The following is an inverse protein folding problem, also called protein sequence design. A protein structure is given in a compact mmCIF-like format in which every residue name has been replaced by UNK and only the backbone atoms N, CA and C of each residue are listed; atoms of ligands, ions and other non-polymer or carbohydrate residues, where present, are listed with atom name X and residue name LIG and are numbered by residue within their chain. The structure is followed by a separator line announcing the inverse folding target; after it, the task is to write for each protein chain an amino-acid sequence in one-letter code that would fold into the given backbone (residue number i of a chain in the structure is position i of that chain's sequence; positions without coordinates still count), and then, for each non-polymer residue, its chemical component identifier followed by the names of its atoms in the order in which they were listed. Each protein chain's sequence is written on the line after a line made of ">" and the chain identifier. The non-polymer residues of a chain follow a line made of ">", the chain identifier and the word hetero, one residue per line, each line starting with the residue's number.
data_IF_247106428945
#
_entry.id   IF_247106428945
#
_cell.length_a   1.000
_cell.length_b   1.000
_cell.length_c   1.000
_cell.angle_alpha   90.00
_cell.angle_beta   90.00
_cell.angle_gamma   90.00
#
_symmetry.space_group_name_H-M   'P 1'
#
loop_
_entity.id
_entity.type
_entity.pdbx_description
1 polymer ?
#
# COMPACT_ATOMS: atom_id res chain seq x y z
N UNK A 1 9.21 -14.45 20.42
CA UNK A 1 8.85 -15.25 19.19
C UNK A 1 8.20 -14.65 18.41
N UNK A 2 8.31 -14.00 16.97
CA UNK A 2 8.18 -13.47 16.42
C UNK A 2 7.04 -14.30 15.30
N UNK A 3 5.83 -14.48 15.64
CA UNK A 3 5.17 -15.37 14.92
C UNK A 3 3.77 -14.33 13.98
N UNK A 4 4.09 -14.32 12.39
CA UNK A 4 3.54 -14.43 11.19
C UNK A 4 1.95 -13.70 10.84
N UNK A 5 1.68 -12.74 12.37
CA UNK A 5 0.40 -12.27 12.38
C UNK A 5 0.01 -11.09 11.56
N UNK A 6 0.79 -10.00 11.05
CA UNK A 6 0.78 -9.15 10.92
C UNK A 6 1.02 -8.74 8.77
N UNK A 7 1.14 -9.87 8.51
CA UNK A 7 1.36 -9.64 6.89
C UNK A 7 0.58 -8.36 6.11
N UNK A 8 -0.73 -8.12 6.00
CA UNK A 8 -1.32 -7.12 5.76
C UNK A 8 -0.62 -5.82 5.97
N UNK A 9 -0.55 -5.51 8.04
CA UNK A 9 0.08 -4.73 8.18
C UNK A 9 1.91 -4.23 7.50
N UNK A 10 2.06 -5.37 7.36
CA UNK A 10 3.59 -4.89 6.29
C UNK A 10 3.70 -4.49 5.12
N UNK A 11 2.58 -5.41 4.63
CA UNK A 11 1.99 -4.76 3.54
C UNK A 11 1.37 -3.00 2.92
N UNK A 12 0.41 -2.81 3.70
CA UNK A 12 0.06 -1.95 4.03
C UNK A 12 1.13 -0.52 4.26
N UNK A 13 2.11 -0.75 5.62
CA UNK A 13 2.91 -0.35 5.42
C UNK A 13 4.43 0.59 4.59
N UNK A 14 4.34 -0.81 3.73
CA UNK A 14 5.06 -0.39 2.24
C UNK A 14 4.73 0.23 1.40
N UNK A 15 3.17 -0.16 1.07
CA UNK A 15 2.22 0.74 0.54
C UNK A 15 2.38 2.29 0.50
N UNK A 16 1.89 2.84 2.13
CA UNK A 16 1.87 3.92 2.85
C UNK A 16 2.93 4.69 2.29
N UNK A 17 4.49 4.05 2.34
CA UNK A 17 5.91 4.82 2.16
C UNK A 17 5.92 5.17 0.58
N UNK A 18 5.40 4.14 -0.04
CA UNK A 18 5.21 4.55 -1.60
C UNK A 18 4.44 5.77 -1.93
N UNK A 19 3.16 5.48 -1.31
CA UNK A 19 2.54 6.69 -1.52
C UNK A 19 2.80 7.63 -1.78
N UNK A 20 3.29 7.59 0.19
CA UNK A 20 3.70 9.16 0.37
C UNK A 20 4.78 9.92 -0.52
N UNK A 21 5.89 8.84 -0.55
CA UNK A 21 7.07 9.08 -1.45
C UNK A 21 7.05 9.79 -2.87
N UNK A 22 6.09 8.93 -3.99
CA UNK A 22 5.14 9.71 -4.83
C UNK A 22 4.24 10.71 -4.25
N UNK A 23 4.11 11.39 -4.07
CA UNK A 23 3.04 12.63 -3.35
C UNK A 23 4.17 13.50 -3.49
N UNK A 24 5.16 13.40 -2.56
CA UNK A 24 6.30 14.19 -2.18
C UNK A 24 6.98 14.45 -3.39
N UNK A 25 7.66 13.26 -4.27
CA UNK A 25 8.52 13.13 -5.36
C UNK A 25 6.98 13.42 -6.51
N UNK A 26 5.98 14.39 -6.74
CA UNK A 26 4.89 14.20 -7.57
C UNK A 26 6.01 14.47 -9.13
N UNK A 27 5.53 12.54 -9.52
CA UNK A 27 6.37 12.22 -11.03
C UNK A 27 5.07 11.94 -11.89
N UNK A 28 5.02 13.41 -12.51
CA UNK A 28 3.25 13.36 -13.34
C UNK A 28 3.06 12.07 -14.60
N UNK A 29 3.44 10.55 -13.58
CA UNK A 29 3.38 9.55 -15.00
C UNK A 29 1.94 9.21 -14.95
N UNK A 30 1.00 9.82 -16.07
CA UNK A 30 -0.59 9.61 -16.76
C UNK A 30 -1.17 8.29 -16.53
N UNK A 31 -1.02 7.49 -15.43
CA UNK A 31 -1.47 6.11 -14.98
C UNK A 31 -1.53 5.66 -13.57
N UNK A 32 -0.23 6.29 -13.25
CA UNK A 32 0.34 5.68 -12.03
C UNK A 32 -0.17 5.87 -10.46
N UNK A 33 -1.04 6.46 -10.53
CA UNK A 33 -2.25 6.96 -9.58
C UNK A 33 -3.75 6.27 -9.98
N UNK A 34 -3.69 5.89 -10.99
CA UNK A 34 -4.91 4.59 -10.90
C UNK A 34 -4.43 3.22 -10.32
N UNK A 35 -3.16 2.86 -10.82
CA UNK A 35 -1.96 1.29 -10.31
C UNK A 35 -2.18 1.67 -8.79
N UNK A 36 -1.69 2.74 -8.48
CA UNK A 36 -1.71 3.12 -7.03
C UNK A 36 -2.62 2.83 -5.98
N UNK A 37 -4.12 3.57 -6.82
CA UNK A 37 -5.77 3.57 -6.15
C UNK A 37 -5.68 2.20 -5.98
N UNK A 38 -5.47 1.13 -6.93
CA UNK A 38 -6.01 -0.32 -7.62
C UNK A 38 -5.41 -1.36 -5.59
N UNK A 39 -3.76 -0.73 -6.33
CA UNK A 39 -2.92 -1.09 -5.04
C UNK A 39 -3.47 -0.84 -3.63
N UNK A 40 -3.84 0.63 -3.56
CA UNK A 40 -4.24 1.20 -2.35
C UNK A 40 -5.52 -0.12 -1.58
N UNK A 41 -6.46 0.02 -2.58
CA UNK A 41 -8.04 -0.87 -2.37
C UNK A 41 -7.66 -2.40 -2.25
N UNK A 42 -6.39 -2.57 -3.00
CA UNK A 42 -6.56 -4.45 -2.89
C UNK A 42 -5.64 -4.28 -1.35
N UNK A 43 -4.53 -3.48 -1.20
CA UNK A 43 -4.26 -3.84 0.71
C UNK A 43 -5.01 -3.74 1.54
N UNK A 44 -5.94 -2.67 1.80
CA UNK A 44 -7.40 -2.03 2.36
C UNK A 44 -7.82 -3.40 2.62
N UNK A 45 -8.41 -3.96 1.38
CA UNK A 45 -8.87 -5.65 1.44
C UNK A 45 -8.34 -6.43 2.20
N UNK A 46 -6.93 -6.79 1.95
CA UNK A 46 -6.30 -7.90 2.34
C UNK A 46 -5.89 -7.62 3.73
N UNK A 47 -6.12 -6.24 4.49
CA UNK A 47 -5.68 -5.78 5.75
C UNK A 47 -6.76 -6.14 6.21
N UNK A 48 -8.26 -5.92 5.89
CA UNK A 48 -8.94 -5.93 6.56
C UNK A 48 -10.08 -7.73 6.75
N UNK A 49 -9.42 -8.24 6.08
CA UNK A 49 -9.39 -9.98 5.29
C UNK A 49 -8.22 -10.38 6.52
N UNK A 50 -7.12 -10.09 7.00
CA UNK A 50 -6.30 -10.54 7.63
C UNK A 50 -6.03 -10.10 9.18
N UNK A 51 -7.38 -9.80 9.72
CA UNK A 51 -7.82 -9.28 11.13
C UNK A 51 -8.69 -10.50 11.54
#
# INVERSE_FOLDING_TARGET
>A
MIGNRNLGMLLLAIWLIVTGLTQVVSIPIPSIGIIQALLAIAAGVLLLIGR
#
